data_IF_615346232628
#
_entry.id   IF_615346232628
#
_cell.length_a   1.000
_cell.length_b   1.000
_cell.length_c   1.000
_cell.angle_alpha   90.00
_cell.angle_beta   90.00
_cell.angle_gamma   90.00
#
_symmetry.space_group_name_H-M   'P 1'
#
loop_
_entity.id
_entity.type
_entity.pdbx_description
1 polymer ?
#
# COMPACT_ATOMS: atom_id res chain seq x y z
N UNK A 1 -3.98 4.48 26.94
CA UNK A 1 -3.06 4.41 25.64
C UNK A 1 -3.07 5.96 25.32
N UNK A 2 -2.03 6.38 25.79
CA UNK A 2 -1.75 7.95 25.22
C UNK A 2 -1.16 7.85 23.42
N UNK A 3 -2.41 8.50 23.14
CA UNK A 3 -2.42 8.53 21.43
C UNK A 3 -1.18 9.71 21.55
N UNK A 4 -0.14 9.78 20.53
CA UNK A 4 0.16 11.04 20.29
C UNK A 4 0.00 12.08 19.79
N UNK A 5 0.45 12.84 20.10
CA UNK A 5 -0.57 14.18 19.74
C UNK A 5 -0.25 14.77 18.67
N UNK A 6 1.48 14.20 17.72
CA UNK A 6 1.90 14.58 16.78
C UNK A 6 0.45 13.98 15.52
N UNK A 7 0.34 13.18 15.84
CA UNK A 7 -0.99 12.65 14.66
C UNK A 7 -2.23 12.88 14.69
N UNK A 8 -2.61 13.80 16.05
CA UNK A 8 -3.83 14.58 16.36
C UNK A 8 -4.02 15.40 14.51
N UNK A 9 -5.59 14.56 14.19
CA UNK A 9 -6.24 14.96 13.06
C UNK A 9 -5.46 16.54 12.94
N UNK A 10 -4.87 16.66 11.92
CA UNK A 10 -5.16 18.09 11.41
C UNK A 10 -6.33 18.33 11.07
N UNK A 11 -6.96 19.60 11.50
CA UNK A 11 -7.91 19.51 11.75
C UNK A 11 -8.35 20.34 10.39
N UNK A 12 -7.65 20.51 9.35
CA UNK A 12 -7.68 21.08 7.82
C UNK A 12 -7.00 20.06 7.47
N UNK A 13 -7.00 18.67 7.76
CA UNK A 13 -6.38 17.72 6.78
C UNK A 13 -8.47 17.20 6.10
N UNK A 14 -8.06 17.73 4.57
CA UNK A 14 -9.37 17.78 4.10
C UNK A 14 -10.55 16.12 4.11
N UNK A 15 -11.19 15.51 4.66
CA UNK A 15 -11.88 14.21 4.77
C UNK A 15 -12.01 13.87 3.38
N UNK A 16 -11.11 12.97 2.98
CA UNK A 16 -11.09 11.84 1.57
C UNK A 16 -9.61 12.38 1.53
N UNK A 17 -8.25 12.44 2.28
CA UNK A 17 -7.02 12.38 1.39
C UNK A 17 -6.53 11.22 1.42
N UNK A 18 -6.70 10.91 0.04
CA UNK A 18 -6.41 9.34 -0.26
C UNK A 18 -5.31 8.82 -0.32
N UNK A 19 -5.08 8.35 1.22
CA UNK A 19 -4.35 7.51 1.73
C UNK A 19 -3.96 6.07 0.95
N UNK A 20 -2.90 5.53 0.85
CA UNK A 20 -2.81 4.19 0.54
C UNK A 20 -3.35 3.40 0.94
N UNK A 21 -3.90 2.62 1.28
CA UNK A 21 -4.72 1.72 2.32
C UNK A 21 -4.17 0.09 2.22
N UNK A 22 -3.76 -0.08 0.74
CA UNK A 22 -3.24 -1.46 0.73
C UNK A 22 -1.57 -1.33 -0.09
N UNK A 23 -0.60 -1.67 0.27
CA UNK A 23 0.76 -2.21 -0.55
C UNK A 23 0.28 -2.30 -1.91
N UNK A 24 -0.71 -3.05 -2.80
CA UNK A 24 -0.95 -2.68 -3.87
C UNK A 24 -0.80 -1.92 -4.72
N UNK A 25 -1.50 -0.43 -3.79
CA UNK A 25 -1.58 0.82 -3.77
C UNK A 25 -0.44 1.60 -4.39
N UNK A 26 0.74 1.36 -3.13
CA UNK A 26 1.67 2.27 -3.22
C UNK A 26 2.79 2.04 -4.01
N UNK A 27 3.25 2.64 -5.10
CA UNK A 27 4.36 2.48 -6.61
C UNK A 27 5.41 2.72 -5.83
N UNK A 28 5.34 2.89 -4.69
CA UNK A 28 6.73 3.34 -4.53
C UNK A 28 7.42 1.93 -3.86
N UNK A 29 6.76 0.83 -3.40
CA UNK A 29 7.11 -0.27 -2.99
C UNK A 29 7.98 -1.23 -4.27
N UNK A 30 9.32 -1.58 -4.11
CA UNK A 30 9.45 -2.57 -4.85
C UNK A 30 8.58 -3.40 -5.18
N UNK A 31 8.29 -3.65 -6.88
CA UNK A 31 7.38 -4.88 -7.14
C UNK A 31 7.14 -5.95 -6.71
N UNK A 32 8.82 -6.77 -6.95
CA UNK A 32 8.96 -7.78 -6.08
C UNK A 32 8.86 -8.22 -5.06
N UNK A 33 8.70 -6.91 -3.82
CA UNK A 33 8.35 -7.62 -2.40
C UNK A 33 6.66 -7.95 -2.54
N UNK A 34 5.67 -7.86 -3.47
CA UNK A 34 4.58 -7.60 -3.39
C UNK A 34 3.93 -8.60 -4.07
N UNK A 35 4.29 -9.24 -4.86
CA UNK A 35 4.19 -10.34 -5.72
C UNK A 35 4.13 -11.43 -4.92
N UNK A 36 4.66 -12.02 -3.75
CA UNK A 36 4.96 -13.02 -2.90
C UNK A 36 3.74 -12.57 -2.09
N UNK A 37 3.39 -11.55 -1.69
CA UNK A 37 2.36 -11.44 -1.38
C UNK A 37 0.96 -12.11 -1.62
N UNK A 38 1.13 -11.22 -2.93
CA UNK A 38 -0.51 -11.85 -4.01
C UNK A 38 -0.25 -12.98 -4.15
N UNK A 39 0.85 -13.89 -4.10
CA UNK A 39 0.47 -15.51 -4.41
C UNK A 39 0.19 -16.16 -3.48
N UNK A 40 0.33 -15.64 -2.11
CA UNK A 40 0.34 -16.09 -0.64
C UNK A 40 -1.56 -16.32 -1.11
N UNK A 41 -2.06 -15.19 -0.69
CA UNK A 41 -3.29 -15.02 -0.59
C UNK A 41 -4.41 -15.66 -2.04
N UNK A 42 -3.82 -15.56 -3.08
CA UNK A 42 -4.32 -16.20 -3.93
C UNK A 42 -4.41 -17.51 -3.50
N UNK A 43 -3.48 -18.35 -2.94
CA UNK A 43 -3.51 -19.61 -2.74
C UNK A 43 -4.31 -20.03 -1.74
N UNK A 44 -4.23 -18.63 -0.66
CA UNK A 44 -5.17 -19.31 0.44
C UNK A 44 -6.58 -18.79 0.07
N UNK A 45 -7.16 -18.23 -1.42
CA UNK A 45 -8.45 -17.73 -1.53
C UNK A 45 -8.66 -19.12 -2.80
N UNK A 46 -7.72 -19.85 -3.33
CA UNK A 46 -7.82 -21.27 -3.87
C UNK A 46 -8.37 -22.19 -2.83
N UNK A 47 -7.64 -22.15 -1.66
CA UNK A 47 -7.86 -23.03 -0.51
C UNK A 47 -9.08 -23.10 0.17
N UNK A 48 -9.46 -22.27 0.00
CA UNK A 48 -10.80 -21.47 1.10
C UNK A 48 -11.88 -22.09 -0.20
N UNK A 49 -11.96 -21.42 -1.60
CA UNK A 49 -12.80 -21.85 -2.20
C UNK A 49 -12.52 -23.77 -2.67
N UNK A 50 -11.82 -24.02 -2.44
CA UNK A 50 -11.77 -25.75 -2.57
C UNK A 50 -12.29 -26.34 -1.47
N UNK A 51 -12.37 -25.78 -0.20
CA UNK A 51 -13.16 -26.34 1.25
C UNK A 51 -14.62 -25.85 0.94
N UNK A 52 -14.74 -24.60 0.33
CA UNK A 52 -16.13 -24.50 0.10
C UNK A 52 -17.00 -25.45 -1.01
N UNK A 53 -16.07 -25.91 -1.76
CA UNK A 53 -16.84 -26.51 -3.22
C UNK A 53 -17.10 -27.89 -3.22
N UNK A 54 -16.02 -28.43 -1.87
CA UNK A 54 -15.69 -30.30 -1.82
C UNK A 54 -16.80 -30.67 -1.25
N UNK A 55 -17.06 -31.83 -2.16
CA UNK A 55 -18.69 -32.19 -2.18
C UNK A 55 -18.76 -33.37 -1.22
N UNK A 56 -17.47 -34.14 -0.72
CA UNK A 56 -17.07 -34.90 0.61
C UNK A 56 -17.19 -33.88 1.84
N UNK A 57 -16.91 -32.44 1.86
CA UNK A 57 -17.20 -31.85 3.08
C UNK A 57 -18.59 -31.94 3.80
N UNK A 58 -18.31 -32.47 4.86
CA UNK A 58 -19.62 -32.62 6.07
C UNK A 58 -20.62 -31.00 6.56
N UNK A 59 -19.24 -30.10 5.70
CA UNK A 59 -20.41 -28.62 5.35
C UNK A 59 -21.07 -28.51 4.94
N UNK A 60 -21.99 -29.60 3.83
CA UNK A 60 -23.21 -29.85 2.74
C UNK A 60 -24.45 -30.71 3.65
N UNK A 61 -24.15 -31.00 4.95
CA UNK A 61 -24.94 -31.92 5.39
C UNK A 61 -25.99 -31.12 6.52
N UNK A 62 -27.42 -30.93 5.89
CA UNK A 62 -28.27 -30.33 6.60
C UNK A 62 -28.40 -29.97 8.07
N UNK A 63 -27.82 -31.59 8.25
CA UNK A 63 -28.06 -31.60 9.97
C UNK A 63 -27.14 -31.34 10.86
N UNK A 64 -25.63 -30.75 10.45
CA UNK A 64 -24.62 -30.19 10.84
C UNK A 64 -25.00 -28.21 11.07
N UNK A 65 -26.19 -27.78 10.48
CA UNK A 65 -26.54 -26.33 10.48
C UNK A 65 -26.57 -26.16 11.96
N UNK A 66 -25.44 -25.38 12.48
CA UNK A 66 -25.90 -24.63 13.87
C UNK A 66 -26.04 -22.83 13.33
N UNK A 67 -27.20 -23.15 13.15
CA UNK A 67 -27.65 -21.73 13.06
C UNK A 67 -27.86 -20.29 14.20
N UNK A 68 -26.78 -20.65 15.48
CA UNK A 68 -26.62 -20.14 16.46
C UNK A 68 -24.88 -19.74 15.31
N UNK A 69 -23.99 -19.86 14.91
CA UNK A 69 -22.61 -20.06 14.41
C UNK A 69 -23.33 -19.10 13.19
N UNK A 70 -23.93 -19.19 12.26
CA UNK A 70 -24.36 -18.50 11.14
C UNK A 70 -24.92 -16.99 11.44
N UNK A 71 -25.85 -16.95 12.40
CA UNK A 71 -26.18 -15.68 12.90
C UNK A 71 -24.80 -14.59 13.60
N UNK A 72 -23.88 -15.76 14.40
CA UNK A 72 -22.88 -14.82 14.87
C UNK A 72 -22.08 -14.60 13.58
N UNK A 73 -22.02 -15.05 12.55
CA UNK A 73 -21.15 -14.76 11.00
C UNK A 73 -21.62 -13.38 10.37
N UNK A 74 -23.21 -13.47 10.45
CA UNK A 74 -23.74 -12.24 9.81
C UNK A 74 -23.25 -10.80 10.62
N UNK A 75 -23.29 -11.19 11.96
CA UNK A 75 -23.06 -10.01 12.89
C UNK A 75 -21.80 -9.84 12.31
N UNK A 76 -20.91 -10.58 12.64
CA UNK A 76 -19.53 -10.63 12.39
C UNK A 76 -19.27 -9.85 11.29
N UNK A 77 -19.79 -10.38 10.06
CA UNK A 77 -19.81 -9.72 8.88
C UNK A 77 -20.35 -8.08 8.62
N UNK A 78 -21.93 -7.85 9.32
CA UNK A 78 -22.20 -6.50 9.70
C UNK A 78 -21.54 -5.11 10.48
N UNK A 79 -20.68 -5.56 11.34
CA UNK A 79 -19.86 -5.14 12.03
C UNK A 79 -18.21 -4.83 11.95
N UNK A 80 -17.92 -5.81 11.40
CA UNK A 80 -16.41 -6.24 11.25
C UNK A 80 -16.15 -6.25 9.60
N UNK A 81 -17.13 -6.40 8.72
CA UNK A 81 -16.74 -7.00 7.66
C UNK A 81 -16.49 -5.06 6.60
N UNK A 82 -16.61 -3.97 7.02
CA UNK A 82 -16.15 -3.06 6.97
C UNK A 82 -14.90 -2.37 7.44
N UNK A 83 -14.70 -2.75 8.80
CA UNK A 83 -13.17 -2.39 9.29
C UNK A 83 -12.12 -3.33 9.53
N UNK A 84 -12.62 -4.65 9.31
CA UNK A 84 -11.60 -5.61 9.91
C UNK A 84 -11.61 -6.83 8.38
N UNK A 85 -12.02 -6.64 7.17
CA UNK A 85 -11.59 -7.11 5.73
C UNK A 85 -11.18 -6.57 5.02
N UNK A 86 -10.10 -5.88 5.72
CA UNK A 86 -9.23 -4.86 4.70
C UNK A 86 -10.18 -3.78 3.75
N UNK A 87 -9.21 -2.61 3.54
CA UNK A 87 -9.93 -1.84 2.62
C UNK A 87 -10.75 -2.68 0.97
N UNK A 88 -11.65 -2.24 0.50
CA UNK A 88 -12.12 -2.35 -0.77
C UNK A 88 -11.20 -1.16 -2.04
N UNK A 89 -11.35 -2.53 -2.92
CA UNK A 89 -10.76 -1.68 -4.01
C UNK A 89 -11.40 -0.37 -4.49
N UNK A 90 -10.65 0.71 -4.17
CA UNK A 90 -10.74 2.20 -4.70
C UNK A 90 -10.37 2.65 -6.21
N UNK A 91 -11.59 1.87 -7.29
CA UNK A 91 -11.25 2.47 -8.62
C UNK A 91 -11.02 4.01 -9.11
N UNK A 92 -11.69 4.61 -8.05
CA UNK A 92 -11.54 6.13 -8.02
C UNK A 92 -9.94 6.63 -7.72
N UNK A 93 -9.01 6.22 -7.00
CA UNK A 93 -7.59 6.33 -6.95
C UNK A 93 -6.68 5.48 -8.06
N UNK A 94 -7.37 5.07 -8.29
CA UNK A 94 -6.41 4.04 -9.56
C UNK A 94 -6.89 5.09 -11.09
N UNK A 95 -7.99 5.55 -10.89
CA UNK A 95 -8.43 6.23 -12.30
C UNK A 95 -7.60 7.61 -12.22
N UNK A 96 -7.56 8.34 -10.96
CA UNK A 96 -7.04 9.50 -10.76
C UNK A 96 -5.19 9.37 -10.74
N UNK A 97 -4.79 8.20 -11.26
CA UNK A 97 -3.09 7.73 -10.83
C UNK A 97 -3.25 7.79 -12.77
N UNK A 98 -4.05 7.02 -13.32
CA UNK A 98 -3.87 7.32 -14.75
C UNK A 98 -4.24 8.62 -15.71
N UNK A 99 -5.43 9.22 -15.12
CA UNK A 99 -5.83 10.97 -15.92
C UNK A 99 -5.59 11.66 -15.05
N UNK A 100 -4.32 12.35 -14.50
CA UNK A 100 -3.71 13.54 -13.52
C UNK A 100 -4.68 14.49 -14.46
N UNK A 101 -4.89 15.31 -13.75
CA UNK A 101 -6.17 16.30 -14.34
C UNK A 101 -4.46 16.84 -14.95
N UNK A 102 -4.66 17.53 -15.80
CA UNK A 102 -3.52 18.21 -16.84
C UNK A 102 -3.32 20.07 -16.25
N UNK A 103 -3.41 20.20 -15.31
CA UNK A 103 -3.22 21.53 -14.67
C UNK A 103 -2.59 21.21 -13.04
N UNK A 104 -3.11 19.43 -12.69
CA UNK A 104 -2.52 19.26 -11.85
C UNK A 104 -1.23 18.80 -11.67
N UNK A 105 -0.42 18.88 -10.01
CA UNK A 105 0.92 18.66 -9.92
C UNK A 105 1.91 16.97 -9.98
N UNK A 106 0.62 16.43 -10.77
CA UNK A 106 0.79 14.81 -10.71
C UNK A 106 0.34 14.68 -12.46
N UNK A 107 0.71 15.49 -13.13
CA UNK A 107 -0.13 15.55 -15.13
C UNK A 107 1.00 14.58 -15.80
N UNK A 108 2.11 13.86 -15.26
CA UNK A 108 3.28 13.11 -15.84
C UNK A 108 3.71 11.65 -15.88
N UNK A 109 2.93 10.97 -15.22
CA UNK A 109 3.25 9.78 -14.75
C UNK A 109 3.22 8.51 -16.27
N UNK A 110 2.48 9.06 -17.09
CA UNK A 110 1.88 8.37 -17.87
C UNK A 110 3.48 8.02 -18.47
N UNK A 111 4.07 9.20 -19.61
CA UNK A 111 5.13 9.33 -20.16
C UNK A 111 6.39 9.24 -19.98
N UNK A 112 6.40 8.71 -18.53
CA UNK A 112 7.75 7.96 -17.49
C UNK A 112 8.43 6.83 -18.07
N UNK A 113 9.04 6.41 -18.85
CA UNK A 113 8.94 4.91 -19.41
C UNK A 113 10.38 4.76 -18.69
N UNK A 114 10.57 3.86 -17.58
CA UNK A 114 11.74 3.52 -17.03
C UNK A 114 11.70 2.35 -17.11
N UNK A 115 13.36 1.71 -16.98
CA UNK A 115 13.26 0.17 -16.90
C UNK A 115 13.43 -0.06 -15.85
N UNK A 116 12.84 -0.39 -15.13
CA UNK A 116 12.83 -1.59 -13.38
C UNK A 116 12.88 -2.62 -13.51
N UNK A 117 14.53 -3.07 -13.60
CA UNK A 117 14.89 -4.66 -13.24
C UNK A 117 16.07 -5.02 -13.73
N UNK A 118 17.01 -5.25 -13.06
CA UNK A 118 18.26 -5.45 -12.73
C UNK A 118 18.36 -6.07 -15.03
N UNK A 119 18.87 -4.95 -16.12
CA UNK A 119 19.28 -5.04 -17.60
C UNK A 119 18.23 -6.47 -18.15
N UNK A 120 17.59 -6.91 -17.71
CA UNK A 120 16.97 -7.98 -18.37
C UNK A 120 15.05 -8.16 -18.91
N UNK A 121 14.51 -7.08 -18.31
CA UNK A 121 13.05 -6.90 -18.35
C UNK A 121 12.54 -5.58 -18.67
N UNK A 122 12.27 -4.70 -19.57
CA UNK A 122 11.94 -3.40 -19.47
C UNK A 122 10.38 -3.82 -19.30
N UNK A 123 10.24 -3.30 -17.84
CA UNK A 123 8.30 -3.18 -16.97
C UNK A 123 8.85 -1.95 -17.38
N UNK A 124 7.72 -1.31 -18.13
CA UNK A 124 6.87 0.45 -18.10
C UNK A 124 6.40 0.62 -16.92
N UNK A 125 6.08 1.62 -16.33
CA UNK A 125 5.54 2.50 -15.25
C UNK A 125 4.16 1.94 -15.75
N UNK A 126 3.61 1.97 -16.78
CA UNK A 126 2.02 1.84 -17.00
C UNK A 126 1.78 0.36 -16.89
N UNK A 127 3.03 -0.88 -17.12
CA UNK A 127 2.70 -2.33 -16.81
C UNK A 127 2.19 -2.53 -15.10
N UNK A 128 3.60 -2.11 -14.79
CA UNK A 128 3.84 -1.87 -13.13
C UNK A 128 2.18 -1.48 -12.34
N UNK A 129 2.00 -0.59 -13.19
CA UNK A 129 1.03 0.24 -12.77
C UNK A 129 -0.20 -0.42 -12.87
N UNK A 130 -0.67 -1.17 -13.77
CA UNK A 130 -1.62 -1.72 -14.68
C UNK A 130 -1.71 -3.39 -13.73
N UNK A 131 -0.04 -3.66 -13.54
CA UNK A 131 -0.71 -5.07 -12.95
C UNK A 131 -1.23 -4.94 -11.14
N UNK A 132 -0.41 -4.04 -11.04
CA UNK A 132 -1.05 -3.77 -9.53
C UNK A 132 -2.34 -3.38 -9.08
N UNK A 133 -2.95 -2.65 -9.90
CA UNK A 133 -3.97 -1.78 -9.88
C UNK A 133 -5.26 -3.56 -10.55
N UNK A 134 -4.59 -4.81 -11.11
CA UNK A 134 -5.63 -5.91 -11.15
C UNK A 134 -5.07 -6.43 -10.06
N UNK A 135 -4.32 -6.55 -9.66
CA UNK A 135 -4.14 -7.39 -8.15
C UNK A 135 -4.73 -6.58 -7.10
N UNK A 136 -5.01 -5.27 -6.86
CA UNK A 136 -5.42 -4.73 -5.84
C UNK A 136 -6.77 -5.08 -5.94
N UNK A 137 -7.57 -5.08 -7.33
CA UNK A 137 -8.83 -5.37 -7.74
C UNK A 137 -9.50 -6.75 -7.41
N UNK A 138 -8.34 -7.90 -8.06
CA UNK A 138 -8.51 -8.99 -7.73
C UNK A 138 -8.96 -9.47 -6.28
N UNK A 139 -7.65 -9.29 -5.24
CA UNK A 139 -8.22 -9.67 -3.35
C UNK A 139 -9.19 -8.69 -3.34
N UNK A 140 -9.03 -7.45 -3.43
CA UNK A 140 -10.28 -6.24 -2.66
C UNK A 140 -11.25 -6.22 -3.13
N UNK A 141 -11.56 -6.49 -4.49
CA UNK A 141 -12.78 -6.80 -4.43
C UNK A 141 -13.50 -8.07 -4.68
N UNK A 142 -12.93 -8.97 -5.45
CA UNK A 142 -13.19 -10.03 -6.16
C UNK A 142 -12.92 -11.39 -4.89
N UNK A 143 -11.93 -11.38 -4.04
CA UNK A 143 -11.57 -12.29 -2.92
C UNK A 143 -12.11 -11.52 -2.45
N UNK A 144 -12.66 -10.88 -1.48
CA UNK A 144 -12.75 -9.99 -0.55
C UNK A 144 -14.86 -10.62 -0.25
N UNK A 145 -15.05 -9.82 -1.87
CA UNK A 145 -16.66 -10.19 -1.72
C UNK A 145 -17.40 -11.59 -1.58
N UNK A 146 -16.58 -11.96 -2.34
CA UNK A 146 -16.52 -13.42 -2.38
C UNK A 146 -16.33 -14.12 -0.52
N UNK A 147 -15.42 -13.82 0.07
CA UNK A 147 -15.32 -14.30 0.97
C UNK A 147 -16.24 -13.72 2.31
N UNK A 148 -16.76 -12.25 2.17
CA UNK A 148 -17.55 -11.64 2.85
C UNK A 148 -19.07 -12.12 2.85
N UNK A 149 -19.51 -12.77 1.06
CA UNK A 149 -21.04 -13.52 0.93
C UNK A 149 -20.80 -14.69 1.38
N UNK A 150 -19.97 -15.45 1.35
CA UNK A 150 -19.37 -16.99 1.85
C UNK A 150 -19.60 -17.32 3.37
N UNK A 151 -18.79 -16.14 3.91
CA UNK A 151 -18.25 -16.26 5.37
C UNK A 151 -19.27 -17.05 5.93
N UNK A 152 -20.52 -16.26 6.41
CA UNK A 152 -21.60 -17.20 7.23
C UNK A 152 -22.19 -18.68 7.30
N UNK A 153 -22.08 -18.52 6.10
CA UNK A 153 -22.12 -19.74 5.38
C UNK A 153 -21.25 -20.98 5.66
N UNK A 154 -19.91 -20.35 5.53
CA UNK A 154 -19.10 -21.30 6.00
C UNK A 154 -18.84 -21.81 7.94
N UNK A 155 -19.11 -20.67 8.68
CA UNK A 155 -18.94 -20.69 10.00
C UNK A 155 -20.23 -21.20 9.98
N UNK A 156 -21.37 -21.68 9.77
CA UNK A 156 -22.44 -22.66 10.58
C UNK A 156 -22.50 -24.16 10.56
N UNK A 157 -21.39 -24.42 10.18
CA UNK A 157 -21.19 -25.90 10.03
C UNK A 157 -19.89 -26.32 10.92
N UNK A 158 -19.34 -25.21 11.64
CA UNK A 158 -18.00 -25.26 11.93
C UNK A 158 -18.25 -25.93 13.67
N UNK A 159 -17.13 -26.72 14.28
CA UNK A 159 -16.74 -26.75 15.46
C UNK A 159 -16.63 -25.58 16.15
N UNK A 160 -16.94 -25.27 17.33
CA UNK A 160 -16.38 -23.83 18.06
C UNK A 160 -14.96 -23.64 18.00
N UNK A 161 -14.27 -24.41 18.35
CA UNK A 161 -12.51 -24.21 17.97
C UNK A 161 -12.33 -23.79 16.38
N UNK A 162 -12.83 -24.34 15.43
CA UNK A 162 -12.47 -24.45 14.25
C UNK A 162 -13.48 -23.14 13.70
N UNK A 163 -14.44 -22.37 13.96
CA UNK A 163 -14.96 -21.32 14.12
C UNK A 163 -14.59 -20.15 14.45
N UNK A 164 -13.31 -20.08 15.39
CA UNK A 164 -12.69 -19.07 15.94
C UNK A 164 -11.67 -19.26 15.30
N UNK A 165 -10.99 -19.85 14.19
CA UNK A 165 -9.49 -20.10 13.98
C UNK A 165 -9.87 -19.86 12.18
N UNK A 166 -11.11 -19.92 11.59
CA UNK A 166 -11.59 -19.94 10.31
C UNK A 166 -12.02 -18.37 10.41
N UNK A 167 -12.42 -17.63 11.45
CA UNK A 167 -12.40 -16.19 11.74
C UNK A 167 -10.95 -15.41 11.64
N UNK A 168 -10.42 -16.23 12.68
CA UNK A 168 -9.01 -15.29 12.15
C UNK A 168 -8.20 -15.23 10.96
N UNK A 169 -7.99 -16.94 10.43
CA UNK A 169 -7.74 -17.07 9.11
C UNK A 169 -8.40 -16.30 7.91
N UNK A 170 -9.35 -16.01 7.99
CA UNK A 170 -10.29 -15.01 7.10
C UNK A 170 -9.65 -13.36 6.88
N UNK A 171 -9.88 -13.36 8.24
CA UNK A 171 -9.04 -11.85 8.58
C UNK A 171 -7.72 -11.71 8.21
N UNK A 172 -7.25 -12.75 8.11
CA UNK A 172 -5.19 -13.12 8.03
C UNK A 172 -5.03 -12.79 6.54
N UNK A 173 -6.52 -13.46 5.59
CA UNK A 173 -6.35 -13.52 3.96
C UNK A 173 -6.66 -12.16 3.50
N UNK A 174 -7.38 -11.23 3.98
CA UNK A 174 -8.15 -9.97 3.77
C UNK A 174 -7.33 -8.67 4.01
N UNK A 175 -6.35 -9.04 5.05
CA UNK A 175 -5.65 -8.02 5.46
C UNK A 175 -4.13 -8.39 5.46
N UNK A 176 -3.80 -8.82 4.39
CA UNK A 176 -2.56 -9.26 4.34
C UNK A 176 -1.74 -8.35 3.36
N UNK A 177 -2.04 -7.59 2.84
CA UNK A 177 -2.05 -6.60 1.92
C UNK A 177 -1.64 -5.24 2.17
N UNK A 178 -2.62 -5.19 3.42
CA UNK A 178 -3.03 -3.33 4.47
C UNK A 178 -1.82 -2.93 4.33
N UNK A 179 -1.93 -1.73 4.01
CA UNK A 179 -1.16 -1.04 4.91
C UNK A 179 -1.37 -0.29 6.27
N UNK A 180 -0.21 -0.50 7.07
CA UNK A 180 -0.29 -0.14 8.51
C UNK A 180 -0.36 1.32 8.40
N UNK A 181 -0.98 2.13 9.35
CA UNK A 181 -1.55 3.33 9.70
C UNK A 181 -0.16 4.28 9.17
N UNK A 182 1.10 3.90 10.00
CA UNK A 182 2.53 4.42 9.98
C UNK A 182 2.97 4.48 8.02
N UNK A 183 2.44 3.86 7.56
CA UNK A 183 3.08 3.29 6.00
C UNK A 183 2.30 3.79 4.88
N UNK A 184 0.91 4.31 5.65
CA UNK A 184 0.11 4.76 4.53
C UNK A 184 0.24 6.16 4.30
N UNK A 185 0.78 6.39 2.19
CA UNK A 185 1.18 7.14 2.00
C UNK A 185 -0.28 8.50 1.38
N UNK A 186 0.29 9.77 1.50
CA UNK A 186 -1.05 10.32 0.10
C UNK A 186 -0.25 10.13 -0.91
N UNK A 187 -1.51 10.64 -2.26
CA UNK A 187 -0.74 10.58 -3.60
C UNK A 187 0.15 11.46 -3.88
N UNK A 188 0.09 12.60 -3.28
CA UNK A 188 1.10 13.72 -3.77
C UNK A 188 2.58 13.03 -3.37
N UNK A 189 2.69 12.90 -1.83
CA UNK A 189 3.58 11.67 -1.21
C UNK A 189 4.25 10.71 -2.07
N UNK A 190 3.54 9.75 -2.43
CA UNK A 190 4.03 8.59 -3.85
C UNK A 190 4.17 9.51 -4.60
N UNK A 191 3.66 9.84 -5.15
CA UNK A 191 4.74 10.53 -6.49
C UNK A 191 5.61 11.39 -6.58
N UNK A 192 5.85 12.11 -5.65
CA UNK A 192 6.96 13.28 -5.36
C UNK A 192 8.28 11.87 -5.11
N UNK A 193 8.09 10.51 -4.44
CA UNK A 193 9.04 9.48 -4.09
C UNK A 193 9.20 8.99 -5.51
N UNK A 194 8.23 8.66 -5.74
CA UNK A 194 8.53 8.24 -7.35
C UNK A 194 9.22 9.04 -8.36
N UNK A 195 8.74 10.31 -8.39
CA UNK A 195 9.36 10.97 -9.04
C UNK A 195 11.49 11.28 -8.81
N UNK A 196 11.28 11.56 -7.37
CA UNK A 196 12.83 11.21 -6.77
C UNK A 196 13.69 10.02 -7.34
N UNK A 197 12.61 8.68 -7.20
CA UNK A 197 13.66 7.52 -7.72
C UNK A 197 13.91 7.54 -9.10
N UNK A 198 12.55 8.31 -9.72
CA UNK A 198 13.09 8.31 -11.12
C UNK A 198 14.37 8.68 -11.23
N UNK A 199 14.46 10.66 -11.44
CA UNK A 199 15.25 10.80 -11.11
C UNK A 199 16.91 10.36 -10.76
N UNK A 200 17.11 10.12 -9.82
CA UNK A 200 18.08 9.50 -8.77
C UNK A 200 18.79 8.52 -9.50
N UNK A 201 18.02 7.42 -9.99
CA UNK A 201 18.30 6.10 -10.92
C UNK A 201 18.24 7.01 -12.55
N UNK A 202 18.31 7.86 -12.93
CA UNK A 202 18.76 8.68 -14.57
C UNK A 202 20.08 8.66 -14.16
N UNK A 203 20.24 9.42 -13.30
CA UNK A 203 21.81 10.14 -12.49
C UNK A 203 22.48 9.63 -12.72
N UNK A 204 22.30 8.39 -11.75
CA UNK A 204 22.77 6.75 -11.30
C UNK A 204 23.52 6.37 -12.76
N UNK A 205 22.46 6.30 -13.62
CA UNK A 205 22.92 5.82 -15.11
C UNK A 205 23.82 6.23 -16.11
N UNK A 206 23.58 7.60 -15.95
CA UNK A 206 24.78 8.50 -16.47
C UNK A 206 26.20 8.82 -16.17
N UNK A 207 26.38 7.62 -14.92
CA UNK A 207 28.06 7.74 -14.44
C UNK A 207 28.72 8.68 -13.86
N UNK A 208 27.57 9.41 -12.50
CA UNK A 208 27.80 10.27 -11.54
C UNK A 208 28.07 8.92 -10.84
N UNK A 209 29.30 8.62 -10.60
CA UNK A 209 29.61 8.02 -9.05
C UNK A 209 29.55 8.11 -7.95
N UNK A 210 29.29 9.58 -8.07
CA UNK A 210 29.64 10.51 -6.47
C UNK A 210 29.19 11.71 -6.51
N UNK A 211 27.67 11.57 -6.89
CA UNK A 211 26.39 12.10 -6.99
C UNK A 211 25.93 12.73 -5.57
N UNK A 212 26.82 13.20 -4.63
CA UNK A 212 26.44 14.19 -3.50
C UNK A 212 25.20 14.82 -3.62
N UNK A 213 24.27 14.38 -3.43
CA UNK A 213 22.99 15.23 -3.15
C UNK A 213 23.24 15.75 -1.88
N UNK A 214 23.49 17.10 -1.53
CA UNK A 214 23.73 18.27 -0.53
C UNK A 214 22.05 18.32 -0.54
N UNK A 215 21.60 17.52 0.46
CA UNK A 215 20.53 17.45 1.66
C UNK A 215 20.41 18.24 2.53
N UNK A 216 19.65 20.03 2.26
CA UNK A 216 19.99 21.26 3.42
C UNK A 216 18.79 21.01 4.12
N UNK A 217 19.00 20.53 4.91
CA UNK A 217 18.07 20.73 6.16
C UNK A 217 18.04 21.91 6.57
N UNK A 218 17.13 22.13 6.79
CA UNK A 218 16.05 23.29 7.35
C UNK A 218 17.06 23.84 8.37
N UNK A 219 16.93 25.31 8.92
CA UNK A 219 17.54 25.84 10.02
C UNK A 219 16.69 25.01 11.49
N UNK A 220 15.74 24.76 11.60
CA UNK A 220 14.80 24.34 12.77
C UNK A 220 14.85 22.59 13.21
N UNK A 221 15.44 22.11 11.56
CA UNK A 221 16.04 20.81 12.05
C UNK A 221 17.73 20.41 12.33
N UNK A 222 18.27 21.17 12.14
CA UNK A 222 19.38 21.63 12.31
C UNK A 222 19.39 22.10 13.57
N UNK A 223 18.92 22.97 14.12
CA UNK A 223 18.74 23.24 15.78
C UNK A 223 17.93 22.61 16.97
N UNK A 224 16.87 21.57 16.00
CA UNK A 224 16.40 20.77 16.38
C UNK A 224 17.68 19.65 17.13
N UNK A 225 18.53 18.75 16.45
CA UNK A 225 19.37 18.12 16.73
C UNK A 225 20.62 18.84 17.35
N UNK A 226 20.66 20.16 17.67
CA UNK A 226 21.83 20.60 18.51
C UNK A 226 20.90 20.40 19.91
N UNK A 227 19.58 20.44 20.21
CA UNK A 227 19.07 19.72 21.67
C UNK A 227 19.11 18.63 21.82
N UNK A 228 18.97 17.77 20.69
CA UNK A 228 18.71 16.28 21.36
C UNK A 228 19.89 15.46 20.35
N UNK A 229 20.74 14.75 20.80
CA UNK A 229 22.03 13.97 20.16
C UNK A 229 21.56 12.60 19.51
N UNK A 230 20.12 12.27 19.89
CA UNK A 230 19.36 10.92 19.60
C UNK A 230 19.41 10.95 18.25
N UNK A 231 18.11 12.48 18.03
CA UNK A 231 17.58 12.90 16.72
C UNK A 231 18.83 13.42 15.69
N UNK A 232 20.16 13.86 16.01
CA UNK A 232 21.21 13.60 15.36
C UNK A 232 21.72 12.66 15.01
N UNK A 233 21.72 11.28 15.67
CA UNK A 233 21.67 9.84 15.18
C UNK A 233 20.49 9.48 14.38
N UNK A 234 19.26 9.79 14.66
CA UNK A 234 17.80 9.76 13.71
C UNK A 234 18.51 10.32 12.44
N UNK A 235 18.78 11.44 12.23
CA UNK A 235 19.61 12.00 10.75
C UNK A 235 20.38 11.41 10.06
N UNK A 236 21.48 10.96 11.32
CA UNK A 236 22.66 10.63 10.68
C UNK A 236 22.40 9.07 10.05
N UNK A 237 21.49 8.33 10.72
CA UNK A 237 20.97 7.19 10.05
C UNK A 237 20.34 7.17 8.82
N UNK A 238 19.54 8.95 8.64
CA UNK A 238 18.84 8.64 8.18
C UNK A 238 19.91 9.18 6.60
N UNK A 239 21.29 9.27 6.90
CA UNK A 239 22.38 9.75 5.73
C UNK A 239 23.21 8.78 5.18
N UNK A 240 23.30 8.00 6.33
CA UNK A 240 23.81 6.67 6.21
C UNK A 240 23.39 5.14 5.49
N UNK A 241 22.00 5.70 4.98
CA UNK A 241 20.82 5.13 4.63
C UNK A 241 21.28 4.86 2.75
N UNK A 242 22.00 3.75 2.17
CA UNK A 242 21.91 3.35 1.40
C UNK A 242 20.77 2.79 1.14
N UNK A 243 19.53 3.06 0.26
CA UNK A 243 18.10 2.80 -0.15
C UNK A 243 18.14 1.07 -0.04
N UNK A 244 17.04 0.64 0.42
CA UNK A 244 16.01 -0.40 -0.32
C UNK A 244 14.66 0.52 -0.49
N UNK A 245 14.44 1.67 -0.76
CA UNK A 245 14.04 2.17 -0.78
C UNK A 245 12.66 2.94 -0.09
N UNK A 246 13.03 3.52 1.28
CA UNK A 246 12.78 4.51 1.94
C UNK A 246 11.67 4.65 2.94
N UNK A 247 11.31 5.06 4.36
CA UNK A 247 10.33 5.60 4.68
C UNK A 247 10.75 6.89 5.41
N UNK A 248 9.56 7.39 5.72
CA UNK A 248 9.23 8.79 6.44
C UNK A 248 8.84 10.13 5.65
N UNK A 249 8.19 10.55 5.32
CA UNK A 249 7.30 12.22 5.10
C UNK A 249 8.18 13.21 5.75
N UNK A 250 8.61 13.92 4.80
CA UNK A 250 8.99 15.36 4.70
C UNK A 250 8.09 16.19 3.82
N UNK A 251 7.28 17.12 3.97
CA UNK A 251 6.77 18.08 2.05
C UNK A 251 7.74 19.02 2.32
N UNK A 252 9.06 19.58 3.00
CA UNK A 252 9.60 20.77 2.70
C UNK A 252 10.54 20.62 1.64
N UNK A 253 11.31 19.49 1.63
CA UNK A 253 11.82 18.43 0.89
C UNK A 253 11.14 18.83 -0.88
N UNK A 254 9.94 18.45 -0.86
CA UNK A 254 9.20 18.12 -1.35
C UNK A 254 8.72 19.46 -2.66
N UNK A 255 8.55 20.62 -1.84
CA UNK A 255 8.48 21.87 -1.90
C UNK A 255 9.82 22.68 -2.85
N UNK A 256 10.74 22.13 -2.32
CA UNK A 256 12.17 23.01 -2.89
C UNK A 256 12.38 22.01 -4.10
N UNK A 257 12.27 21.08 -3.87
CA UNK A 257 12.11 19.73 -5.66
C UNK A 257 10.94 20.30 -6.29
N UNK A 258 10.23 20.97 -5.77
CA UNK A 258 9.38 21.56 -7.03
C UNK A 258 9.49 22.69 -7.87
N UNK A 259 10.00 23.43 -6.68
CA UNK A 259 10.53 25.14 -7.06
C UNK A 259 11.83 24.85 -7.82
N UNK A 260 12.31 23.89 -7.57
CA UNK A 260 13.84 24.01 -8.71
C UNK A 260 14.42 23.12 -9.28
N UNK A 261 13.08 22.07 -9.85
CA UNK A 261 12.56 21.43 -10.79
C UNK A 261 11.93 22.01 -12.05
N UNK A 262 11.96 23.02 -12.14
CA UNK A 262 11.81 24.05 -13.43
C UNK A 262 13.05 23.38 -14.26
N UNK A 263 12.60 22.87 -15.28
CA UNK A 263 13.28 22.52 -16.85
C UNK A 263 14.11 23.87 -17.22
N UNK A 264 15.22 24.54 -16.81
CA UNK A 264 15.81 25.98 -17.18
C UNK A 264 16.52 24.43 -17.84
N UNK A 265 16.80 24.75 -19.53
CA UNK A 265 17.77 24.70 -19.99
C UNK A 265 18.62 22.77 -20.40
N UNK A 266 17.93 22.36 -20.69
CA UNK A 266 18.41 20.84 -20.91
C UNK A 266 17.94 21.09 -22.99
N UNK A 267 19.16 21.66 -23.30
CA UNK A 267 18.79 21.40 -24.83
C UNK A 267 18.51 19.49 -25.38
N UNK A 268 17.66 19.74 -25.99
CA UNK A 268 17.47 18.76 -26.58
C UNK A 268 18.26 18.10 -28.02
#
# INVERSE_FOLDING_TARGET
EDIDPRWDDDPDAEPGCDLTESLYMDLTVAFHSIVPIFIVQLCLMAFYMNELNDPSSDTKDQKNVEFGYWLVGVMIQLYAGEQQLGAAYNKQFWAELLFPDPDGPIARLGEMTQWIMHDKVPLTYHKIWMARSWMDFLINSVARDVIMYTFPIMLCVEGPLDFVKDCCAVFFITTLDDTGFEKAKTVPQMMVRLKFNIFFDHLRRNGGSDINIPLRFTEDEAESAKFDPNVWDQFENQRGYVSPYLPGGDTKLLDYMMDNIQPKDVPI
#
